data_IF_710071883641
#
_entry.id   IF_710071883641
#
_cell.length_a   1.000
_cell.length_b   1.000
_cell.length_c   1.000
_cell.angle_alpha   90.00
_cell.angle_beta   90.00
_cell.angle_gamma   90.00
#
_symmetry.space_group_name_H-M   'P 1'
#
loop_
_entity.id
_entity.type
_entity.pdbx_description
1 polymer ?
#
# COMPACT_ATOMS: atom_id res chain seq x y z
N UNK A 1 21.37 25.01 -35.11
CA UNK A 1 20.88 24.22 -36.72
C UNK A 1 19.65 23.80 -36.23
N UNK A 2 18.73 23.61 -37.63
CA UNK A 2 16.99 23.67 -37.68
C UNK A 2 16.81 22.14 -37.82
N UNK A 3 16.17 21.60 -37.03
CA UNK A 3 15.98 19.99 -37.67
C UNK A 3 15.88 19.63 -38.75
N UNK A 4 16.00 18.11 -39.29
CA UNK A 4 15.84 18.48 -40.67
C UNK A 4 14.48 17.86 -40.51
N UNK A 5 13.36 17.48 -41.27
CA UNK A 5 12.04 16.58 -41.23
C UNK A 5 11.82 15.08 -41.05
N UNK A 6 13.29 14.80 -41.62
CA UNK A 6 13.46 13.05 -41.01
C UNK A 6 13.71 13.33 -39.41
N UNK A 7 14.76 14.13 -38.50
CA UNK A 7 15.00 14.53 -37.77
C UNK A 7 13.84 14.57 -36.84
N UNK A 8 12.67 15.63 -37.02
CA UNK A 8 11.52 15.88 -36.47
C UNK A 8 10.46 14.70 -36.36
N UNK A 9 10.22 13.77 -38.01
CA UNK A 9 9.67 12.55 -38.11
C UNK A 9 10.23 11.23 -37.05
N UNK A 10 11.03 11.32 -36.78
CA UNK A 10 11.61 10.37 -35.58
C UNK A 10 11.74 10.60 -34.67
N UNK A 11 11.22 11.83 -33.87
CA UNK A 11 10.90 12.24 -32.40
C UNK A 11 10.02 12.08 -32.21
N UNK A 12 8.77 12.79 -33.06
CA UNK A 12 7.73 12.24 -33.35
C UNK A 12 7.50 10.22 -32.77
N UNK A 13 7.68 10.11 -33.76
CA UNK A 13 7.92 8.57 -33.76
C UNK A 13 8.22 8.15 -32.10
N UNK A 14 9.31 9.01 -31.82
CA UNK A 14 9.94 8.27 -30.48
C UNK A 14 8.72 8.76 -29.53
N UNK A 15 8.00 9.61 -29.13
CA UNK A 15 7.54 10.39 -28.32
C UNK A 15 6.33 9.56 -28.71
N UNK A 16 5.71 9.34 -29.59
CA UNK A 16 4.57 8.07 -29.49
C UNK A 16 4.55 6.78 -29.08
N UNK A 17 5.96 6.28 -29.03
CA UNK A 17 6.59 5.21 -28.70
C UNK A 17 6.18 5.28 -27.07
N UNK A 18 6.80 6.37 -26.43
CA UNK A 18 7.12 6.60 -25.26
C UNK A 18 5.64 6.63 -24.70
N UNK A 19 4.73 8.00 -24.89
CA UNK A 19 3.67 8.02 -24.44
C UNK A 19 2.49 6.75 -24.70
N UNK A 20 2.73 5.94 -25.60
CA UNK A 20 1.71 4.36 -25.68
C UNK A 20 2.18 3.35 -24.40
N UNK A 21 3.83 3.77 -24.00
CA UNK A 21 4.24 2.89 -23.10
C UNK A 21 3.53 3.38 -21.51
N UNK A 22 3.93 4.67 -21.44
CA UNK A 22 3.27 5.49 -20.52
C UNK A 22 1.62 5.08 -20.10
N UNK A 23 0.97 4.81 -21.19
CA UNK A 23 -0.38 4.56 -21.16
C UNK A 23 -0.88 3.32 -21.03
N UNK A 24 0.09 2.48 -21.26
CA UNK A 24 0.05 1.12 -20.88
C UNK A 24 0.50 0.80 -19.40
N UNK A 25 1.57 1.38 -19.04
CA UNK A 25 2.02 1.29 -17.60
C UNK A 25 1.03 2.12 -16.69
N UNK A 26 -0.02 3.33 -16.98
CA UNK A 26 -0.73 3.85 -16.28
C UNK A 26 -1.93 2.56 -15.85
N UNK A 27 -2.30 1.84 -17.01
CA UNK A 27 -2.91 0.68 -17.58
C UNK A 27 -3.12 -0.32 -16.39
N UNK A 28 -1.74 -0.71 -16.31
CA UNK A 28 -1.38 -1.87 -15.38
C UNK A 28 -1.03 -1.33 -14.24
N UNK A 29 -0.49 -0.35 -13.82
CA UNK A 29 0.52 0.05 -12.42
C UNK A 29 -0.23 1.41 -12.15
N UNK A 30 -1.28 1.80 -12.55
CA UNK A 30 -1.73 3.20 -12.30
C UNK A 30 -0.82 4.16 -12.55
N UNK A 31 -1.14 5.27 -11.65
CA UNK A 31 0.28 6.17 -11.45
C UNK A 31 1.11 6.33 -10.70
N UNK A 32 1.28 4.89 -10.32
CA UNK A 32 2.43 4.52 -9.68
C UNK A 32 3.74 5.32 -10.15
N UNK A 33 4.73 5.09 -9.51
CA UNK A 33 5.88 5.33 -10.12
C UNK A 33 6.87 4.38 -11.25
N UNK A 34 7.03 5.35 -12.60
CA UNK A 34 7.34 4.32 -13.88
C UNK A 34 9.18 4.35 -13.41
N UNK A 35 9.88 2.82 -13.12
CA UNK A 35 10.79 2.72 -13.02
C UNK A 35 11.75 3.47 -13.87
N UNK A 36 12.95 4.09 -13.58
CA UNK A 36 13.91 5.01 -14.73
C UNK A 36 14.56 4.37 -13.79
N UNK A 37 15.69 3.45 -14.49
CA UNK A 37 17.01 2.91 -14.14
C UNK A 37 17.67 2.75 -15.53
N UNK A 38 19.21 2.03 -15.50
CA UNK A 38 20.17 2.03 -16.90
C UNK A 38 21.11 0.97 -16.95
N UNK A 39 21.67 0.71 -16.93
CA UNK A 39 22.53 -0.52 -16.32
C UNK A 39 24.05 0.14 -16.84
N UNK A 40 25.02 0.14 -16.09
CA UNK A 40 26.64 1.19 -15.80
C UNK A 40 27.20 -0.05 -14.83
N UNK A 41 28.43 -0.34 -16.19
CA UNK A 41 29.45 -1.53 -15.46
C UNK A 41 28.78 -2.44 -15.17
N UNK A 42 27.64 -3.16 -16.20
CA UNK A 42 26.60 -4.55 -16.26
C UNK A 42 26.60 -4.13 -14.62
N UNK A 43 26.08 -3.11 -13.76
CA UNK A 43 25.07 -3.26 -12.61
C UNK A 43 24.04 -2.29 -12.95
N UNK A 44 22.86 -2.47 -12.80
CA UNK A 44 21.65 -1.67 -12.74
C UNK A 44 21.81 -0.51 -11.84
N UNK A 45 21.59 1.23 -12.21
CA UNK A 45 21.46 2.09 -11.55
C UNK A 45 19.70 2.58 -11.90
N UNK A 46 19.55 2.87 -10.61
CA UNK A 46 18.19 3.13 -10.58
C UNK A 46 17.76 4.60 -9.92
N UNK A 47 17.20 5.07 -10.49
CA UNK A 47 16.70 6.66 -9.70
C UNK A 47 15.46 6.47 -8.75
N UNK A 48 15.94 6.77 -7.56
CA UNK A 48 14.88 6.49 -6.45
C UNK A 48 14.53 8.12 -5.65
N UNK A 49 13.37 8.39 -5.68
CA UNK A 49 13.23 9.87 -4.41
C UNK A 49 14.52 10.76 -4.48
N UNK A 50 14.85 11.12 -6.08
CA UNK A 50 15.64 12.41 -6.30
C UNK A 50 17.43 11.72 -5.86
N UNK A 51 17.40 10.66 -5.85
CA UNK A 51 19.11 9.98 -5.53
C UNK A 51 19.18 9.06 -6.81
N UNK A 52 20.44 8.46 -7.16
CA UNK A 52 20.67 7.55 -7.80
C UNK A 52 20.87 5.89 -6.90
N UNK A 53 20.70 4.77 -6.80
CA UNK A 53 20.82 3.42 -5.74
C UNK A 53 21.87 2.59 -7.30
N UNK A 54 22.67 2.01 -7.07
CA UNK A 54 23.61 1.03 -7.67
C UNK A 54 23.45 0.00 -6.77
N UNK A 55 22.63 -1.21 -7.80
CA UNK A 55 22.79 -2.48 -7.45
C UNK A 55 24.13 -2.99 -6.52
N UNK A 56 23.73 -3.64 -5.87
CA UNK A 56 24.51 -3.83 -4.57
C UNK A 56 25.05 -5.07 -4.55
N UNK A 57 24.22 -5.73 -4.67
CA UNK A 57 24.40 -7.62 -5.15
C UNK A 57 24.99 -8.03 -6.37
N UNK A 58 25.65 -9.01 -6.37
CA UNK A 58 26.20 -9.06 -7.52
C UNK A 58 25.42 -10.22 -8.30
N UNK A 59 25.27 -10.39 -9.70
CA UNK A 59 24.24 -11.80 -10.85
C UNK A 59 23.08 -11.15 -10.88
N UNK A 60 22.19 -12.00 -11.35
CA UNK A 60 21.00 -11.30 -11.88
C UNK A 60 19.82 -10.29 -10.71
N UNK A 61 19.42 -8.95 -11.21
CA UNK A 61 18.63 -8.23 -10.69
C UNK A 61 18.27 -7.42 -11.31
N UNK A 62 16.47 -7.22 -10.47
CA UNK A 62 15.11 -7.08 -11.27
C UNK A 62 14.56 -5.71 -10.34
N UNK A 63 13.80 -5.34 -10.39
CA UNK A 63 12.39 -4.77 -9.81
C UNK A 63 12.02 -5.48 -8.40
N UNK A 64 12.04 -5.97 -8.54
CA UNK A 64 11.49 -6.89 -7.06
C UNK A 64 12.68 -6.76 -5.67
N UNK A 65 14.43 -6.63 -6.63
CA UNK A 65 15.43 -6.45 -6.03
C UNK A 65 15.57 -5.27 -5.38
N UNK A 66 14.89 -4.22 -6.06
CA UNK A 66 15.04 -2.80 -5.61
C UNK A 66 13.55 -2.61 -4.26
N UNK A 67 12.96 -3.08 -4.83
CA UNK A 67 11.82 -3.26 -3.92
C UNK A 67 12.11 -3.99 -2.37
N UNK A 68 12.84 -4.87 -2.90
CA UNK A 68 13.91 -5.48 -1.34
C UNK A 68 14.60 -4.43 -0.84
N UNK A 69 15.44 -4.39 -1.44
CA UNK A 69 16.50 -2.88 -1.19
C UNK A 69 15.97 -1.90 -0.46
N UNK A 70 14.62 -1.51 -1.38
CA UNK A 70 13.98 -0.33 -0.05
C UNK A 70 13.12 -0.77 0.82
N UNK A 71 13.10 -1.84 1.05
CA UNK A 71 12.54 -2.06 2.46
C UNK A 71 13.50 -2.78 3.52
N UNK A 72 14.99 -2.65 2.93
CA UNK A 72 16.42 -2.71 3.49
C UNK A 72 16.48 -1.32 4.48
N UNK A 73 16.44 -0.70 3.32
CA UNK A 73 17.11 0.79 3.49
C UNK A 73 16.09 1.52 4.79
N UNK A 74 14.65 0.94 4.88
CA UNK A 74 14.14 1.42 5.78
C UNK A 74 14.28 1.15 7.42
N UNK A 75 15.22 0.10 7.12
CA UNK A 75 15.44 -0.10 8.93
C UNK A 75 17.04 -0.16 9.17
N UNK A 76 17.66 0.28 7.63
CA UNK A 76 19.50 0.43 8.34
C UNK A 76 20.18 -0.76 8.55
N UNK A 77 21.41 -0.99 8.24
CA UNK A 77 21.94 -2.31 8.47
C UNK A 77 22.45 -2.46 9.74
N UNK A 78 22.87 -1.79 10.67
CA UNK A 78 23.16 -1.28 12.08
C UNK A 78 21.73 -2.10 12.84
N UNK A 79 20.57 -1.86 12.21
CA UNK A 79 19.50 -2.43 12.72
C UNK A 79 18.98 -3.45 12.38
N UNK A 80 19.25 -4.00 11.29
CA UNK A 80 19.03 -5.28 11.06
C UNK A 80 20.13 -6.27 11.70
N UNK A 81 21.25 -6.03 11.83
CA UNK A 81 21.92 -6.63 12.42
C UNK A 81 21.74 -6.70 14.15
N UNK A 82 21.25 -6.00 14.52
CA UNK A 82 20.56 -5.70 16.06
C UNK A 82 19.44 -6.44 16.31
N UNK A 83 18.62 -6.43 15.52
CA UNK A 83 17.54 -7.37 15.39
C UNK A 83 17.37 -8.59 14.98
N UNK A 84 18.28 -9.05 14.24
CA UNK A 84 19.03 -10.52 13.84
C UNK A 84 20.02 -11.48 15.38
N UNK A 85 20.05 -10.41 15.71
CA UNK A 85 20.98 -10.84 17.48
C UNK A 85 19.74 -10.87 18.27
N UNK A 86 18.54 -10.86 18.47
CA UNK A 86 17.63 -11.34 18.87
C UNK A 86 16.64 -12.82 19.03
N UNK A 87 15.91 -13.29 20.30
CA UNK A 87 15.15 -14.15 19.14
C UNK A 87 14.52 -13.84 18.38
N UNK A 88 13.55 -14.69 17.92
CA UNK A 88 12.76 -14.22 16.79
C UNK A 88 11.47 -13.65 16.79
N UNK A 89 10.89 -13.83 17.65
CA UNK A 89 9.65 -13.40 18.24
C UNK A 89 9.84 -12.18 18.77
N UNK A 90 10.84 -11.63 19.32
CA UNK A 90 11.35 -10.49 20.05
C UNK A 90 11.78 -9.46 18.78
N UNK A 91 11.81 -9.94 17.85
CA UNK A 91 12.09 -9.34 16.48
C UNK A 91 11.23 -8.06 16.38
N UNK A 92 11.69 -7.00 15.45
CA UNK A 92 10.17 -6.32 15.03
C UNK A 92 9.85 -7.90 13.64
N UNK A 93 8.53 -7.10 13.44
CA UNK A 93 7.62 -7.88 12.98
C UNK A 93 8.14 -8.20 11.24
N UNK A 94 8.24 -6.51 10.15
CA UNK A 94 8.49 -7.02 9.07
C UNK A 94 9.76 -7.40 9.16
N UNK A 95 10.79 -7.67 10.02
CA UNK A 95 12.04 -8.41 10.03
C UNK A 95 11.85 -9.58 10.12
N UNK A 96 10.67 -10.61 11.27
CA UNK A 96 10.58 -11.64 11.02
C UNK A 96 9.70 -12.30 9.61
N UNK A 97 9.38 -11.35 9.05
CA UNK A 97 8.64 -11.57 7.63
C UNK A 97 10.28 -12.17 6.47
N UNK A 98 11.15 -10.87 6.89
CA UNK A 98 12.53 -11.24 5.68
C UNK A 98 12.97 -12.28 6.21
N UNK A 99 13.41 -13.16 7.19
CA UNK A 99 13.97 -14.00 7.96
C UNK A 99 13.16 -15.24 7.64
N UNK A 100 11.57 -15.21 7.46
CA UNK A 100 10.96 -16.09 6.84
C UNK A 100 11.22 -16.38 5.54
N UNK A 101 10.91 -15.43 4.69
CA UNK A 101 11.06 -15.21 3.59
C UNK A 101 12.11 -15.75 2.82
N UNK A 102 13.58 -15.14 3.54
CA UNK A 102 14.61 -16.16 3.37
C UNK A 102 15.14 -17.53 3.83
N UNK A 103 14.35 -17.86 5.10
CA UNK A 103 14.55 -19.20 4.89
C UNK A 103 13.70 -20.01 4.09
N UNK A 104 12.87 -19.67 3.79
CA UNK A 104 11.57 -20.74 2.86
C UNK A 104 12.37 -20.48 1.45
N UNK A 105 12.90 -19.46 0.84
CA UNK A 105 13.54 -19.23 -0.65
C UNK A 105 14.44 -20.41 -1.11
N UNK A 106 15.28 -20.19 0.56
CA UNK A 106 16.94 -21.51 0.53
C UNK A 106 16.08 -22.80 0.49
N UNK A 107 14.92 -23.03 1.34
CA UNK A 107 14.45 -24.80 0.62
C UNK A 107 13.77 -24.79 -0.46
N UNK A 108 12.94 -23.59 -1.24
CA UNK A 108 12.53 -23.98 -2.26
C UNK A 108 13.73 -24.10 -3.57
N UNK A 109 14.58 -23.30 -3.30
CA UNK A 109 16.04 -23.36 -4.33
C UNK A 109 16.55 -24.61 -4.16
N UNK A 110 16.84 -25.13 -2.84
CA UNK A 110 17.04 -27.20 -2.68
C UNK A 110 16.29 -28.01 -3.45
N UNK A 111 14.63 -27.13 -3.34
CA UNK A 111 14.04 -28.19 -4.21
C UNK A 111 13.88 -27.77 -5.92
N UNK A 112 14.55 -26.88 -6.11
CA UNK A 112 14.49 -26.56 -7.74
C UNK A 112 13.28 -25.72 -8.00
N UNK A 113 12.61 -25.20 -7.08
CA UNK A 113 11.23 -24.46 -7.25
C UNK A 113 11.47 -22.68 -6.72
N UNK A 114 10.93 -22.20 -7.16
CA UNK A 114 9.94 -20.88 -6.98
C UNK A 114 8.79 -20.65 -6.62
N UNK A 115 8.19 -20.65 -5.53
CA UNK A 115 6.83 -20.40 -4.74
C UNK A 115 6.73 -19.07 -3.61
N UNK A 116 5.68 -18.14 -3.93
CA UNK A 116 5.81 -17.43 -2.78
C UNK A 116 5.08 -17.84 -1.68
N UNK A 117 5.90 -17.15 -0.61
CA UNK A 117 5.02 -17.38 0.68
C UNK A 117 4.13 -16.16 1.16
N UNK A 118 3.86 -16.46 2.31
CA UNK A 118 3.08 -15.00 3.14
C UNK A 118 4.60 -14.19 3.69
N UNK A 119 4.80 -14.87 4.05
CA UNK A 119 6.53 -13.63 4.38
C UNK A 119 7.10 -13.01 3.60
N UNK A 120 7.32 -13.82 2.16
CA UNK A 120 7.57 -12.74 1.38
C UNK A 120 6.72 -12.27 0.68
N UNK A 121 5.51 -12.00 0.42
CA UNK A 121 4.59 -10.75 -0.46
C UNK A 121 4.32 -10.12 0.78
N UNK A 122 4.14 -10.16 2.02
CA UNK A 122 4.07 -9.35 2.83
C UNK A 122 5.27 -8.10 3.14
N UNK A 123 6.51 -8.64 2.61
CA UNK A 123 8.00 -8.61 3.01
C UNK A 123 7.90 -6.86 1.50
N UNK A 124 7.60 -8.19 0.20
CA UNK A 124 7.31 -7.20 -1.22
C UNK A 124 6.65 -6.16 -0.91
N UNK A 125 5.86 -6.57 -0.31
CA UNK A 125 4.40 -5.31 -0.46
C UNK A 125 4.96 -3.70 0.22
N UNK A 126 5.56 -4.20 1.23
CA UNK A 126 6.03 -3.33 2.10
C UNK A 126 7.27 -2.59 1.33
N UNK A 127 8.15 -3.25 0.97
CA UNK A 127 9.64 -2.43 -0.01
C UNK A 127 8.34 -1.78 -1.67
N UNK A 128 7.42 -2.58 -1.86
CA UNK A 128 7.00 -1.49 -2.66
C UNK A 128 6.14 -1.00 -2.95
N UNK A 129 5.08 -0.54 -1.98
CA UNK A 129 4.86 0.93 -1.17
C UNK A 129 5.61 1.86 -0.30
N UNK A 130 6.74 1.41 0.09
CA UNK A 130 7.68 2.18 0.45
C UNK A 130 8.50 3.40 -1.07
N UNK A 131 8.54 2.31 -1.62
CA UNK A 131 8.76 2.55 -3.19
C UNK A 131 7.82 3.88 -4.22
N UNK A 132 6.57 3.21 -3.82
CA UNK A 132 5.69 4.19 -4.36
C UNK A 132 5.57 5.41 -3.97
N UNK A 133 5.90 5.51 -2.38
CA UNK A 133 5.80 6.88 -1.49
C UNK A 133 6.82 7.79 -1.62
N UNK A 134 8.29 6.90 -2.05
CA UNK A 134 9.68 7.93 -1.80
C UNK A 134 9.80 8.87 -2.48
N UNK A 135 8.81 9.05 -3.68
CA UNK A 135 9.43 10.94 -3.51
C UNK A 135 8.44 11.98 -2.35
N UNK A 136 7.93 11.49 -1.85
CA UNK A 136 7.37 12.88 -0.56
C UNK A 136 8.35 12.20 0.10
N UNK A 137 9.10 13.16 0.01
CA UNK A 137 10.05 12.98 1.49
C UNK A 137 9.47 13.08 3.02
N UNK A 138 8.68 14.14 3.43
CA UNK A 138 8.33 14.89 4.28
C UNK A 138 7.82 13.52 5.15
N UNK A 139 6.37 12.74 4.23
CA UNK A 139 5.48 12.01 3.91
C UNK A 139 6.84 10.62 5.04
N UNK A 140 7.67 10.25 3.63
CA UNK A 140 8.65 9.21 3.92
C UNK A 140 9.72 9.20 5.20
N UNK A 141 9.99 10.34 5.78
CA UNK A 141 10.67 10.78 7.10
C UNK A 141 9.69 10.28 7.85
N UNK A 142 8.36 10.29 8.10
CA UNK A 142 7.33 10.17 8.84
C UNK A 142 6.90 8.96 9.62
N UNK A 143 6.79 8.34 7.98
CA UNK A 143 6.10 6.88 8.24
C UNK A 143 7.57 6.03 8.29
N UNK A 144 8.63 7.02 7.69
CA UNK A 144 10.31 5.69 8.56
C UNK A 144 10.17 5.51 9.43
N UNK A 145 9.53 6.64 10.18
CA UNK A 145 10.14 6.73 11.90
C UNK A 145 8.91 5.41 12.38
N UNK A 146 7.71 5.59 12.38
CA UNK A 146 6.61 5.15 12.81
C UNK A 146 6.84 3.77 12.05
N UNK A 147 6.71 3.34 11.18
CA UNK A 147 7.31 1.67 10.40
C UNK A 147 8.35 1.08 10.99
N UNK A 148 9.43 2.10 11.45
CA UNK A 148 10.26 1.33 12.55
C UNK A 148 9.86 1.00 13.90
N UNK A 149 9.15 1.39 14.32
CA UNK A 149 8.32 1.49 15.29
C UNK A 149 7.62 0.41 15.92
N UNK A 150 7.84 -0.92 16.59
CA UNK A 150 6.68 -2.03 16.48
C UNK A 150 5.97 -1.67 17.16
N UNK A 151 5.57 -0.51 18.41
CA UNK A 151 4.05 -0.27 18.77
C UNK A 151 3.40 0.04 17.83
N UNK A 152 4.07 0.92 16.56
CA UNK A 152 3.08 1.78 15.94
C UNK A 152 3.08 1.29 14.51
N UNK A 153 4.06 0.18 14.16
CA UNK A 153 4.43 -0.70 12.95
C UNK A 153 3.01 -1.19 12.08
N UNK A 154 1.96 -1.31 12.89
CA UNK A 154 0.66 -1.76 12.04
C UNK A 154 0.02 -0.87 11.50
N UNK A 155 -0.60 0.79 12.54
CA UNK A 155 -1.11 2.13 12.28
C UNK A 155 -0.54 2.39 10.92
N UNK A 156 1.09 2.25 11.00
CA UNK A 156 1.85 3.10 9.89
C UNK A 156 2.08 2.15 8.78
N UNK A 157 1.81 0.79 8.67
CA UNK A 157 2.08 -0.01 7.45
C UNK A 157 0.32 0.31 6.86
N UNK A 158 -0.73 0.45 7.48
CA UNK A 158 -1.89 0.83 6.89
C UNK A 158 -2.10 2.31 6.50
N UNK A 159 -1.57 3.17 6.97
CA UNK A 159 -1.24 4.63 6.41
C UNK A 159 -0.51 4.96 5.14
N UNK A 160 1.08 3.88 4.92
CA UNK A 160 1.65 3.58 4.27
C UNK A 160 0.87 3.20 2.94
N UNK A 161 0.21 1.75 2.85
CA UNK A 161 -1.18 1.23 2.36
C UNK A 161 -1.55 2.45 1.39
N UNK A 162 -2.60 2.98 2.77
CA UNK A 162 -3.17 3.90 1.77
C UNK A 162 -2.65 5.28 0.80
N UNK A 163 -1.48 5.51 1.32
CA UNK A 163 -0.69 6.33 0.54
C UNK A 163 -0.35 5.63 -0.67
N UNK A 164 0.44 4.72 -0.84
CA UNK A 164 0.15 3.69 -1.83
C UNK A 164 -0.66 4.08 -2.98
N UNK A 165 -1.90 3.51 -2.57
CA UNK A 165 -3.12 3.42 -3.20
C UNK A 165 -3.84 4.91 -3.82
N UNK A 166 -3.26 5.71 -2.85
CA UNK A 166 -3.76 7.15 -3.21
C UNK A 166 -2.64 7.94 -4.12
N UNK A 167 -1.09 7.87 -4.44
CA UNK A 167 -0.48 7.90 -5.24
C UNK A 167 -0.82 7.26 -6.56
N UNK A 168 -0.71 5.56 -6.37
CA UNK A 168 -1.17 4.97 -7.43
C UNK A 168 -2.63 5.43 -8.83
N UNK A 169 -3.56 5.86 -7.92
CA UNK A 169 -4.73 6.54 -8.28
C UNK A 169 -4.02 8.15 -9.12
N UNK A 170 -3.56 8.50 -8.82
CA UNK A 170 -2.99 9.60 -9.51
C UNK A 170 -3.51 10.93 -8.44
N UNK A 171 -3.25 10.94 -7.48
CA UNK A 171 -3.18 11.99 -6.61
C UNK A 171 -1.63 12.34 -5.80
N UNK A 172 -1.52 13.55 -5.21
CA UNK A 172 -0.47 14.13 -4.65
C UNK A 172 -0.64 14.10 -3.08
N UNK A 173 -0.07 13.99 -2.39
CA UNK A 173 -0.29 13.89 -1.11
C UNK A 173 0.23 14.87 -0.07
N UNK A 174 -0.66 15.39 0.51
CA UNK A 174 -0.17 16.39 1.42
C UNK A 174 -0.80 16.33 2.64
N UNK A 175 -0.08 16.66 3.93
CA UNK A 175 -0.08 16.22 5.03
C UNK A 175 -0.73 17.56 5.67
N UNK A 176 -1.40 17.47 6.62
CA UNK A 176 -1.99 18.56 7.33
C UNK A 176 -0.79 18.70 8.60
N UNK A 177 -0.96 19.98 9.02
CA UNK A 177 0.05 20.61 9.50
C UNK A 177 -0.71 20.24 11.03
N UNK A 178 -0.49 19.53 11.47
CA UNK A 178 -0.23 18.56 13.06
C UNK A 178 -0.56 19.73 14.17
N UNK A 179 0.30 20.45 14.33
CA UNK A 179 0.59 21.56 15.21
C UNK A 179 -0.62 22.31 16.29
N UNK A 180 -2.22 22.35 15.24
CA UNK A 180 -3.25 22.54 15.65
C UNK A 180 -3.61 20.97 16.45
N UNK A 181 -3.61 21.52 18.20
CA UNK A 181 -3.69 20.31 18.73
C UNK A 181 -5.50 20.33 18.64
N UNK A 182 -6.10 21.16 18.69
CA UNK A 182 -7.78 21.23 18.98
C UNK A 182 -9.00 20.80 18.18
N UNK A 183 -8.15 20.08 17.24
CA UNK A 183 -8.68 19.66 16.27
C UNK A 183 -8.15 18.46 15.90
N UNK A 184 -8.94 17.52 15.24
CA UNK A 184 -9.06 15.60 14.80
C UNK A 184 -8.80 16.20 13.21
N UNK A 185 -7.64 15.90 12.95
CA UNK A 185 -7.26 16.14 11.96
C UNK A 185 -7.27 14.45 11.15
N UNK A 186 -7.74 14.36 10.03
CA UNK A 186 -7.37 13.34 9.34
C UNK A 186 -5.75 13.06 9.01
N UNK A 187 -5.76 11.69 8.60
CA UNK A 187 -4.24 11.63 8.38
C UNK A 187 -3.54 12.31 7.17
N UNK A 188 -4.48 12.21 6.14
CA UNK A 188 -3.83 13.60 4.78
C UNK A 188 -4.88 13.90 3.99
N UNK A 189 -4.26 15.39 2.98
CA UNK A 189 -5.35 15.09 2.17
C UNK A 189 -4.43 14.67 0.88
N UNK A 190 -5.32 14.49 -0.37
CA UNK A 190 -4.72 13.91 -1.29
C UNK A 190 -5.29 15.01 -2.31
N UNK A 191 -4.88 15.28 -3.69
CA UNK A 191 -4.94 16.10 -4.55
C UNK A 191 -5.04 15.37 -6.06
N UNK A 192 -5.76 15.02 -7.05
CA UNK A 192 -5.97 14.26 -8.45
C UNK A 192 -5.18 15.27 -9.05
N UNK A 193 -3.60 14.94 -9.50
CA UNK A 193 -2.65 15.54 -10.48
C UNK A 193 -3.21 16.57 -11.67
N UNK A 194 -4.02 15.59 -11.96
CA UNK A 194 -4.62 16.43 -13.66
C UNK A 194 -6.16 16.73 -13.23
N UNK A 195 -6.63 16.72 -12.73
CA UNK A 195 -8.18 17.34 -12.32
C UNK A 195 -8.26 18.28 -11.05
N UNK A 196 -7.28 18.35 -10.41
CA UNK A 196 -7.35 19.65 -9.26
C UNK A 196 -8.17 19.13 -8.34
N UNK A 197 -9.00 17.86 -8.00
CA UNK A 197 -9.83 17.46 -7.24
C UNK A 197 -8.78 16.96 -5.61
N UNK A 198 -9.29 17.82 -4.85
CA UNK A 198 -8.82 17.34 -3.37
C UNK A 198 -9.79 16.36 -2.67
N UNK A 199 -9.53 15.88 -1.81
CA UNK A 199 -9.83 14.34 -1.25
C UNK A 199 -9.54 14.50 0.30
N UNK A 200 -10.49 14.36 1.14
CA UNK A 200 -9.89 13.97 2.90
C UNK A 200 -9.46 12.73 2.64
N UNK A 201 -8.78 12.45 3.62
CA UNK A 201 -7.72 10.67 3.68
C UNK A 201 -7.65 10.30 4.73
N UNK A 202 -8.85 9.32 5.70
CA UNK A 202 -8.67 8.71 6.68
C UNK A 202 -7.92 7.22 6.57
N UNK A 203 -7.10 6.92 7.21
CA UNK A 203 -6.44 5.19 7.18
C UNK A 203 -6.98 4.75 8.50
N UNK A 204 -7.53 3.53 8.86
CA UNK A 204 -7.72 2.55 9.75
C UNK A 204 -7.21 1.29 9.57
N UNK A 205 -6.75 0.39 10.54
CA UNK A 205 -6.14 -0.67 11.10
C UNK A 205 -6.72 -1.44 11.89
N UNK A 206 -7.54 -2.31 11.71
CA UNK A 206 -8.20 -3.24 12.93
C UNK A 206 -7.40 -4.23 13.67
N UNK A 207 -7.18 -3.29 14.81
CA UNK A 207 -6.00 -4.16 15.87
C UNK A 207 -6.51 -5.48 15.98
N UNK A 208 -6.04 -6.62 16.12
CA UNK A 208 -6.39 -7.91 16.80
C UNK A 208 -5.03 -8.39 17.60
N UNK A 209 -6.09 -9.30 18.92
CA UNK A 209 -4.57 -9.43 19.82
C UNK A 209 -3.76 -10.74 19.47
N UNK A 210 -2.79 -10.32 19.31
CA UNK A 210 -0.89 -11.16 18.54
C UNK A 210 -0.69 -10.87 17.29
N UNK A 211 -1.86 -10.20 16.63
CA UNK A 211 -1.21 -9.96 14.82
C UNK A 211 -0.65 -8.73 14.88
N UNK A 212 0.41 -8.63 13.95
CA UNK A 212 1.51 -7.64 14.44
C UNK A 212 2.10 -6.79 15.46
N UNK A 213 1.92 -7.64 16.31
CA UNK A 213 2.82 -7.01 17.31
C UNK A 213 2.02 -6.37 18.58
N UNK A 214 0.48 -6.45 18.40
CA UNK A 214 -0.98 -5.90 19.12
C UNK A 214 -1.04 -6.88 20.34
N UNK A 215 -0.53 -6.24 21.47
CA UNK A 215 -0.75 -7.43 22.74
C UNK A 215 -2.11 -7.10 23.61
N UNK A 216 -2.56 -6.34 23.13
CA UNK A 216 -4.14 -5.62 23.55
C UNK A 216 -5.02 -6.68 23.47
N UNK A 217 -6.15 -5.47 24.04
CA UNK A 217 -7.73 -6.62 23.53
C UNK A 217 -8.15 -8.09 24.32
N UNK A 218 -9.49 -8.67 23.79
CA UNK A 218 -9.47 -9.63 24.05
C UNK A 218 -8.97 -10.71 23.00
N UNK A 219 -8.61 -11.79 23.74
CA UNK A 219 -8.15 -12.99 23.10
C UNK A 219 -9.33 -13.81 22.58
N UNK A 220 -8.90 -14.46 21.17
CA UNK A 220 -9.96 -14.59 20.80
C UNK A 220 -9.83 -15.72 19.44
N UNK A 221 -10.60 -15.70 17.94
CA UNK A 221 -10.20 -15.87 16.83
C UNK A 221 -10.18 -14.78 16.27
N UNK A 222 -9.12 -14.02 15.87
CA UNK A 222 -9.02 -12.91 14.62
C UNK A 222 -9.89 -12.89 13.65
N UNK A 223 -10.64 -14.26 13.16
CA UNK A 223 -11.74 -14.71 11.92
C UNK A 223 -12.84 -14.69 12.95
N UNK A 224 -13.33 -14.43 13.80
CA UNK A 224 -14.49 -14.70 14.28
C UNK A 224 -15.24 -13.74 14.10
N UNK A 225 -15.18 -12.46 14.39
CA UNK A 225 -15.62 -11.37 13.62
C UNK A 225 -14.90 -9.88 13.13
N UNK A 226 -15.23 -9.39 11.83
CA UNK A 226 -15.18 -8.11 11.69
C UNK A 226 -14.43 -6.93 12.47
N UNK A 227 -15.94 -6.66 13.02
CA UNK A 227 -15.64 -5.32 14.65
C UNK A 227 -15.15 -4.35 13.82
N UNK A 228 -15.83 -3.80 12.67
CA UNK A 228 -14.99 -2.12 12.17
C UNK A 228 -15.89 -1.17 12.52
N UNK A 229 -16.75 -1.18 13.30
CA UNK A 229 -17.71 -0.16 14.00
C UNK A 229 -17.01 0.90 14.28
N UNK A 230 -16.03 0.64 15.48
CA UNK A 230 -15.46 2.07 16.13
C UNK A 230 -14.40 2.41 15.16
N UNK A 231 -14.19 2.47 14.35
CA UNK A 231 -12.93 2.84 13.37
C UNK A 231 -13.51 3.52 12.62
N UNK A 232 -14.98 3.28 12.25
CA UNK A 232 -15.60 4.37 11.77
C UNK A 232 -16.32 5.57 12.48
N UNK A 233 -16.64 4.94 13.31
CA UNK A 233 -17.10 6.14 14.12
C UNK A 233 -16.06 7.44 14.76
N UNK A 234 -15.18 7.02 15.00
CA UNK A 234 -13.57 7.57 15.05
C UNK A 234 -13.47 8.60 13.43
N UNK A 235 -13.18 7.87 12.49
CA UNK A 235 -13.17 8.62 11.12
C UNK A 235 -14.70 9.46 10.91
N UNK A 236 -15.61 9.16 11.46
CA UNK A 236 -16.54 9.65 10.76
C UNK A 236 -16.79 11.25 12.38
N UNK A 237 -16.07 11.17 13.52
CA UNK A 237 -15.88 12.27 14.38
C UNK A 237 -14.28 12.89 13.58
N UNK A 238 -13.86 12.87 12.67
CA UNK A 238 -13.24 13.81 12.18
C UNK A 238 -13.45 15.16 11.29
N UNK A 239 -12.79 16.59 11.15
CA UNK A 239 -13.64 17.85 10.73
C UNK A 239 -12.52 17.53 9.53
N UNK A 240 -12.98 17.22 8.12
CA UNK A 240 -12.40 16.88 7.19
C UNK A 240 -12.98 18.08 6.65
N UNK A 241 -11.62 19.10 5.88
CA UNK A 241 -12.08 19.84 4.91
C UNK A 241 -12.85 19.99 3.67
N UNK A 242 -12.22 18.50 2.97
CA UNK A 242 -12.83 17.84 2.14
C UNK A 242 -13.60 17.04 1.56
N UNK A 243 -14.53 15.93 0.57
CA UNK A 243 -15.07 15.16 0.75
C UNK A 243 -14.21 14.34 1.56
N UNK A 244 -14.43 13.23 2.02
CA UNK A 244 -13.73 12.37 3.25
C UNK A 244 -13.85 11.34 2.67
N UNK A 245 -13.01 10.00 2.17
CA UNK A 245 -12.89 9.05 2.03
C UNK A 245 -11.85 8.13 3.06
N UNK A 246 -12.63 7.02 3.45
CA UNK A 246 -12.12 6.38 4.76
C UNK A 246 -11.76 4.70 3.92
N UNK A 247 -10.28 4.83 4.19
CA UNK A 247 -9.34 3.30 4.21
C UNK A 247 -9.68 2.37 5.42
N UNK A 248 -10.16 1.36 5.27
CA UNK A 248 -10.44 -0.07 6.75
C UNK A 248 -9.61 -0.90 6.31
N UNK A 249 -8.11 -1.24 6.41
CA UNK A 249 -7.73 -2.57 6.78
C UNK A 249 -8.34 -3.03 7.37
N UNK A 250 -9.02 -4.47 7.54
CA UNK A 250 -10.03 -5.47 8.14
C UNK A 250 -9.30 -6.18 9.07
N UNK A 251 -7.73 -6.44 8.42
CA UNK A 251 -6.81 -7.27 9.26
C UNK A 251 -7.62 -8.59 9.46
N UNK A 252 -8.18 -9.40 8.97
CA UNK A 252 -8.74 -10.92 8.71
C UNK A 252 -7.37 -11.56 8.20
N UNK A 253 -7.50 -13.03 8.88
CA UNK A 253 -6.91 -14.02 8.35
C UNK A 253 -7.42 -14.69 6.74
N UNK A 254 -6.65 -15.30 6.14
CA UNK A 254 -7.26 -15.87 4.96
C UNK A 254 -8.35 -16.64 5.76
N UNK A 255 -9.42 -16.84 5.00
CA UNK A 255 -10.54 -17.68 5.33
C UNK A 255 -11.16 -18.19 3.98
N UNK A 256 -12.36 -19.05 4.03
CA UNK A 256 -13.05 -19.43 3.00
C UNK A 256 -14.05 -18.79 2.58
N UNK A 257 -14.04 -19.06 1.13
CA UNK A 257 -15.67 -18.31 0.67
C UNK A 257 -16.79 -17.96 1.68
N UNK A 258 -16.93 -18.76 2.53
CA UNK A 258 -18.30 -18.76 3.21
C UNK A 258 -17.84 -17.94 4.54
N UNK A 259 -16.81 -17.69 4.89
CA UNK A 259 -16.12 -16.95 6.37
C UNK A 259 -16.05 -15.38 5.38
N UNK A 260 -15.48 -15.83 3.91
CA UNK A 260 -15.37 -14.10 3.28
C UNK A 260 -17.04 -13.27 3.03
N UNK A 261 -17.51 -14.15 2.82
CA UNK A 261 -19.46 -13.83 2.62
C UNK A 261 -20.19 -12.95 3.85
N UNK A 262 -19.66 -14.03 4.78
CA UNK A 262 -20.21 -13.68 6.29
C UNK A 262 -19.22 -12.42 6.68
N UNK A 263 -18.27 -12.22 6.32
CA UNK A 263 -17.57 -10.73 7.08
C UNK A 263 -18.18 -9.73 6.05
N UNK A 264 -18.57 -9.88 4.46
CA UNK A 264 -19.10 -8.97 3.89
C UNK A 264 -20.44 -8.21 4.32
N UNK A 265 -21.01 -9.52 4.77
CA UNK A 265 -22.30 -9.56 5.16
C UNK A 265 -22.12 -8.44 6.69
N UNK A 266 -21.58 -8.73 7.70
CA UNK A 266 -21.30 -8.14 9.05
C UNK A 266 -20.49 -6.62 8.69
N UNK A 267 -19.63 -6.46 7.49
CA UNK A 267 -19.20 -4.90 6.97
C UNK A 267 -20.57 -4.32 6.19
N UNK A 268 -21.59 -5.06 5.25
CA UNK A 268 -22.68 -4.49 5.11
C UNK A 268 -23.18 -3.81 6.24
N UNK A 269 -23.65 -4.64 7.08
CA UNK A 269 -25.00 -4.53 8.57
C UNK A 269 -23.78 -3.11 9.57
N UNK A 270 -23.02 -3.33 9.00
CA UNK A 270 -22.32 -2.46 9.90
C UNK A 270 -22.62 -0.80 9.86
N UNK A 271 -22.46 -1.16 8.25
CA UNK A 271 -22.69 0.67 7.60
C UNK A 271 -23.87 1.18 7.32
N UNK A 272 -24.71 -0.24 7.25
CA UNK A 272 -26.15 -0.22 7.54
C UNK A 272 -26.76 0.84 8.20
N UNK A 273 -26.34 0.06 9.80
CA UNK A 273 -26.64 0.44 11.01
C UNK A 273 -26.02 1.68 11.63
N UNK A 274 -24.61 2.13 11.11
CA UNK A 274 -24.42 3.51 10.99
C UNK A 274 -25.29 4.83 10.46
N UNK A 275 -26.15 4.12 9.04
CA UNK A 275 -26.52 4.76 8.54
C UNK A 275 -28.41 5.24 9.38
N UNK A 276 -28.83 4.30 9.58
CA UNK A 276 -30.01 4.06 10.35
C UNK A 276 -29.85 4.69 11.55
N UNK A 277 -29.04 5.06 11.77
CA UNK A 277 -28.49 5.50 13.50
C UNK A 277 -28.19 7.09 13.32
N UNK A 278 -28.37 7.24 12.01
CA UNK A 278 -27.85 8.91 11.40
C UNK A 278 -26.34 9.65 11.85
N UNK A 279 -25.66 8.17 11.77
CA UNK A 279 -24.08 8.95 11.69
C UNK A 279 -23.79 9.21 10.28
N UNK A 280 -24.86 8.78 9.20
CA UNK A 280 -23.85 9.31 8.08
C UNK A 280 -24.53 10.38 7.94
N UNK A 281 -25.97 11.25 8.51
CA UNK A 281 -26.35 12.26 7.89
C UNK A 281 -25.46 13.48 8.06
N UNK A 282 -25.77 14.45 7.27
CA UNK A 282 -24.20 15.81 6.69
C UNK A 282 -23.00 15.60 7.18
N UNK A 283 -23.18 14.22 7.31
CA UNK A 283 -21.28 13.94 7.56
C UNK A 283 -20.82 14.35 5.80
N UNK A 284 -19.32 14.43 5.73
CA UNK A 284 -18.98 14.63 4.43
C UNK A 284 -18.03 13.14 3.75
N UNK A 285 -18.55 11.84 4.48
CA UNK A 285 -18.35 10.82 4.40
C UNK A 285 -18.45 10.37 2.83
N UNK A 286 -17.92 10.24 1.89
CA UNK A 286 -18.35 9.79 0.33
C UNK A 286 -18.07 8.79 0.25
N UNK A 287 -16.91 8.07 0.30
CA UNK A 287 -16.66 6.56 0.17
C UNK A 287 -16.22 5.78 1.93
N UNK A 288 -16.18 4.55 1.40
CA UNK A 288 -15.16 3.67 2.66
C UNK A 288 -15.05 1.93 1.59
N UNK A 289 -13.45 2.13 1.48
CA UNK A 289 -12.40 1.22 1.02
C UNK A 289 -12.44 0.08 2.08
N UNK A 290 -12.58 -0.87 2.52
CA UNK A 290 -12.70 -1.87 3.37
C UNK A 290 -11.12 -3.17 2.38
N UNK A 291 -10.38 -3.22 2.97
CA UNK A 291 -9.47 -3.92 2.45
C UNK A 291 -9.05 -5.21 3.26
N UNK A 292 -8.36 -6.18 2.70
CA UNK A 292 -7.89 -7.25 3.57
C UNK A 292 -6.52 -8.08 2.46
N UNK A 293 -5.08 -7.88 3.28
CA UNK A 293 -3.89 -8.33 3.43
C UNK A 293 -3.75 -9.43 4.14
N UNK A 294 -3.97 -10.74 3.80
CA UNK A 294 -3.95 -11.99 4.86
C UNK A 294 -2.68 -12.28 5.30
N UNK A 295 -1.40 -11.86 3.79
CA UNK A 295 -0.11 -12.18 3.61
C UNK A 295 0.52 -12.89 5.25
N UNK A 296 0.51 -12.28 6.01
CA UNK A 296 1.02 -11.92 7.38
C UNK A 296 0.63 -12.72 8.43
N UNK A 297 -0.65 -13.54 8.17
CA UNK A 297 -1.16 -14.22 8.76
C UNK A 297 -0.07 -15.85 8.42
N UNK A 298 -0.09 -15.76 7.46
CA UNK A 298 0.29 -17.52 6.64
C UNK A 298 1.79 -17.71 6.68
N UNK A 299 2.23 -16.76 6.88
CA UNK A 299 3.80 -16.73 7.34
C UNK A 299 4.54 -17.64 6.32
N UNK A 300 5.63 -19.01 6.59
CA UNK A 300 6.27 -19.92 5.88
C UNK A 300 5.46 -20.29 4.38
N UNK A 301 4.14 -20.21 4.28
CA UNK A 301 3.19 -21.36 4.14
C UNK A 301 3.25 -20.63 2.37
N UNK A 302 3.47 -21.37 1.10
CA UNK A 302 3.02 -20.87 -0.09
C UNK A 302 1.50 -20.61 -0.60
N UNK A 303 1.44 -19.16 -1.29
CA UNK A 303 0.28 -19.29 -1.99
C UNK A 303 -0.45 -19.37 -3.26
N UNK A 304 -1.08 -19.26 -3.50
CA UNK A 304 -1.78 -19.83 -4.41
C UNK A 304 -0.95 -19.20 -5.60
N UNK A 305 -1.86 -18.18 -5.38
CA UNK A 305 -1.62 -16.75 -6.57
C UNK A 305 -1.43 -15.52 -5.12
N UNK A 306 -0.09 -14.71 -5.20
CA UNK A 306 -0.38 -13.60 -4.45
C UNK A 306 -1.45 -12.86 -4.14
N UNK A 307 -2.66 -12.98 -5.10
CA UNK A 307 -3.28 -12.09 -5.08
C UNK A 307 -4.70 -13.03 -4.62
N UNK A 308 -4.93 -14.02 -4.50
CA UNK A 308 -5.96 -15.26 -4.13
C UNK A 308 -6.43 -14.94 -3.05
N UNK A 309 -5.86 -13.85 -1.79
CA UNK A 309 -6.84 -13.99 -0.36
C UNK A 309 -6.58 -12.75 -0.15
N UNK A 310 -6.12 -11.99 -0.98
CA UNK A 310 -6.70 -10.75 -0.93
C UNK A 310 -8.34 -9.98 -1.55
N UNK A 311 -8.68 -8.95 -0.76
CA UNK A 311 -9.72 -8.57 -1.58
C UNK A 311 -10.12 -6.97 -0.52
N UNK A 312 -10.67 -6.40 -1.72
CA UNK A 312 -11.61 -5.20 -1.48
C UNK A 312 -12.73 -4.92 -1.23
N UNK A 313 -13.34 -4.11 -0.76
CA UNK A 313 -15.16 -3.96 -0.39
C UNK A 313 -15.05 -2.87 -1.00
N UNK A 314 -15.86 -2.30 -1.53
CA UNK A 314 -16.05 -0.40 -1.95
C UNK A 314 -17.41 0.10 -1.40
N UNK A 315 -17.79 0.94 -0.59
CA UNK A 315 -18.97 1.14 -0.14
C UNK A 315 -19.02 2.69 -0.10
N UNK A 316 -20.14 3.16 -1.22
CA UNK A 316 -20.16 4.42 -2.04
C UNK A 316 -21.41 4.76 -0.69
N UNK A 317 -21.74 6.14 -0.34
CA UNK A 317 -23.04 6.58 0.26
C UNK A 317 -23.60 6.84 -0.57
N UNK A 318 -25.11 7.23 -0.37
CA UNK A 318 -26.52 7.67 -1.46
C UNK A 318 -26.31 9.05 -1.42
N UNK A 319 -26.28 9.68 0.24
CA UNK A 319 -26.75 10.96 0.42
C UNK A 319 -25.45 11.53 0.55
N UNK A 320 -24.99 12.43 -0.61
CA UNK A 320 -23.80 13.03 -0.53
C UNK A 320 -23.97 14.61 -0.39
N UNK A 321 -23.42 14.95 1.05
CA UNK A 321 -23.08 16.59 1.03
C UNK A 321 -22.70 17.63 0.45
N UNK A 322 -21.97 16.79 -0.73
CA UNK A 322 -21.06 17.73 -1.38
C UNK A 322 -21.64 16.46 -2.56
N UNK A 323 -21.69 17.53 -4.35
CA UNK A 323 -22.00 16.79 -5.66
C UNK A 323 -20.19 16.51 -5.58
N UNK A 324 -20.37 14.83 -6.50
CA UNK A 324 -19.51 14.10 -6.70
C UNK A 324 -18.85 15.17 -7.77
N UNK A 325 -17.68 15.04 -7.48
CA UNK A 325 -16.66 15.55 -8.45
C UNK A 325 -16.56 14.52 -9.74
N UNK A 326 -16.93 14.54 -11.10
CA UNK A 326 -17.56 14.09 -11.85
C UNK A 326 -16.60 13.28 -12.49
N UNK A 327 -15.70 12.62 -11.74
CA UNK A 327 -15.00 11.27 -11.63
C UNK A 327 -15.07 10.66 -10.42
N UNK A 328 -15.22 9.18 -10.53
CA UNK A 328 -15.93 8.26 -9.57
C UNK A 328 -14.42 7.71 -8.84
N UNK A 329 -14.03 8.99 -7.69
CA UNK A 329 -12.79 8.72 -6.76
C UNK A 329 -13.21 7.40 -6.06
N UNK A 330 -14.05 6.64 -5.58
CA UNK A 330 -14.24 5.61 -5.01
C UNK A 330 -13.81 4.52 -5.93
N UNK A 331 -13.99 4.39 -6.99
CA UNK A 331 -13.72 3.68 -8.40
C UNK A 331 -12.53 3.89 -8.93
N UNK A 332 -11.65 4.59 -8.62
CA UNK A 332 -10.47 5.06 -8.64
C UNK A 332 -9.49 4.85 -8.30
N UNK A 333 -9.86 4.78 -6.80
CA UNK A 333 -9.32 4.64 -5.44
C UNK A 333 -9.28 2.30 -5.32
N UNK A 334 -10.60 1.63 -5.92
CA UNK A 334 -10.42 0.46 -6.15
C UNK A 334 -9.53 -0.08 -7.06
N UNK A 335 -9.63 1.15 -8.44
CA UNK A 335 -8.60 0.38 -9.26
C UNK A 335 -7.20 0.37 -8.55
N UNK A 336 -6.94 1.60 -8.31
CA UNK A 336 -5.21 1.70 -7.73
C UNK A 336 -5.33 0.47 -6.56
N UNK A 337 -6.37 0.10 -5.86
CA UNK A 337 -5.69 -0.59 -5.10
C UNK A 337 -5.57 -1.80 -5.86
N UNK A 338 -6.38 -2.30 -6.49
CA UNK A 338 -5.70 -3.91 -7.99
C UNK A 338 -4.73 -3.73 -8.26
N UNK A 339 -4.50 -2.35 -9.12
CA UNK A 339 -2.95 -2.10 -10.07
C UNK A 339 -1.71 -2.37 -8.61
N UNK A 340 -2.32 -2.26 -7.87
CA UNK A 340 -1.10 -1.84 -6.52
C UNK A 340 -0.46 -2.99 -6.04
N UNK A 341 -1.86 -4.04 -7.01
CA UNK A 341 -0.69 -5.63 -6.09
C UNK A 341 -0.60 -6.50 -7.29
N UNK A 342 0.10 -5.93 -8.61
CA UNK A 342 0.89 -6.29 -9.89
C UNK A 342 1.70 -5.18 -9.85
N UNK A 343 2.50 -5.42 -8.78
CA UNK A 343 4.47 -4.29 -8.88
C UNK A 343 4.93 -4.22 -10.01
N UNK A 344 5.01 -3.32 -10.92
CA UNK A 344 5.83 -3.92 -11.99
C UNK A 344 7.31 -4.89 -12.03
N UNK A 345 7.33 -5.64 -13.15
CA UNK A 345 8.06 -6.62 -13.67
C UNK A 345 8.65 -6.25 -14.35
N UNK A 346 10.29 -6.31 -14.27
CA UNK A 346 10.86 -6.19 -15.81
C UNK A 346 10.33 -7.55 -16.55
N UNK A 347 10.37 -6.65 -17.55
CA UNK A 347 9.96 -8.13 -18.42
C UNK A 347 11.08 -8.79 -18.77
N UNK A 348 10.64 -9.97 -19.50
CA UNK A 348 11.81 -11.21 -19.42
C UNK A 348 12.51 -10.59 -20.85
N UNK A 349 13.14 -9.91 -21.19
CA UNK A 349 14.04 -9.23 -22.03
C UNK A 349 14.71 -8.45 -22.19
N UNK A 350 15.53 -7.49 -20.69
CA UNK A 350 16.60 -6.91 -20.94
C UNK A 350 17.93 -7.45 -20.56
#
# INVERSE_FOLDING_TARGET
MKPTPEQIASLIALLKIKQASEDEFVRLHGHARFPVYTHMEGKMVIAIGGTLNKQIREGPYNLLDVYHDTALDLFGEDRIQAEMNRPFEERHHALQWLSTAVDQHALDEAEGVYRPSGSSVAWGRLGYDLFTVRDNAKLLAKLSRELRNPDEFQSARCELLTCSIAVTAGFEIQFEDEADTNKRHVEFVAVHTEAGISISVEAKSRRRNGVLGFKGGHAGDPGAKVKIRSLLEDALGKAPEYPLYVFVDVNLPFGTKEERMRWLTEIQQTVHDLHAEGYLRDSLLHGVLFMNDPSHYIGPRHLGAPTDSLWAYPVKLRELKLPESGDDVLDRLLLAWTQRNAPPSMGPGD
#
